data_IF_972042751688
#
_entry.id   IF_972042751688
#
_cell.length_a   1.000
_cell.length_b   1.000
_cell.length_c   1.000
_cell.angle_alpha   90.00
_cell.angle_beta   90.00
_cell.angle_gamma   90.00
#
_symmetry.space_group_name_H-M   'P 1'
#
loop_
_entity.id
_entity.type
_entity.pdbx_description
1 polymer ?
#
# COMPACT_ATOMS: atom_id res chain seq x y z
N UNK A 1 14.61 -3.65 12.56
CA UNK A 1 14.74 -3.51 11.04
C UNK A 1 15.84 -4.08 10.05
N UNK A 2 16.87 -3.07 10.74
CA UNK A 2 18.34 -2.65 9.69
C UNK A 2 18.75 -3.98 9.94
N UNK A 3 18.51 -4.96 10.64
CA UNK A 3 19.30 -6.31 10.83
C UNK A 3 18.74 -7.45 9.32
N UNK A 4 17.33 -7.27 9.16
CA UNK A 4 16.28 -7.99 8.50
C UNK A 4 16.87 -7.53 7.13
N UNK A 5 17.55 -6.12 7.19
CA UNK A 5 17.88 -5.54 5.64
C UNK A 5 19.25 -6.56 5.64
N UNK A 6 20.03 -6.63 6.47
CA UNK A 6 21.43 -7.12 6.47
C UNK A 6 21.39 -8.69 6.27
N UNK A 7 20.61 -9.06 6.76
CA UNK A 7 20.59 -10.85 6.27
C UNK A 7 19.45 -10.97 4.81
N UNK A 8 18.51 -10.24 4.46
CA UNK A 8 18.39 -10.15 3.33
C UNK A 8 19.74 -10.14 2.68
N UNK A 9 20.41 -8.93 2.27
CA UNK A 9 21.56 -9.11 1.91
C UNK A 9 22.60 -10.11 1.70
N UNK A 10 22.76 -10.75 2.95
CA UNK A 10 23.68 -11.97 3.10
C UNK A 10 22.70 -13.06 1.81
N UNK A 11 21.83 -13.12 1.68
CA UNK A 11 21.14 -13.78 0.65
C UNK A 11 20.88 -13.22 -0.73
N UNK A 12 21.79 -12.45 -1.01
CA UNK A 12 21.86 -11.79 -2.07
C UNK A 12 19.89 -11.26 -2.46
N UNK A 13 19.42 -10.93 -1.44
CA UNK A 13 17.93 -10.88 -2.01
C UNK A 13 17.97 -9.24 -1.29
N UNK A 14 16.74 -9.06 -2.22
CA UNK A 14 16.36 -7.46 -1.92
C UNK A 14 15.35 -6.99 -1.08
N UNK A 15 15.02 -6.50 -0.10
CA UNK A 15 13.98 -6.29 0.45
C UNK A 15 12.67 -5.74 -0.34
N UNK A 16 11.95 -6.35 -0.60
CA UNK A 16 10.95 -5.82 -1.12
C UNK A 16 9.35 -6.22 -0.47
N UNK A 17 8.85 -4.95 0.02
CA UNK A 17 7.81 -5.03 1.11
C UNK A 17 6.61 -4.87 0.22
N UNK A 18 5.73 -6.16 0.76
CA UNK A 18 4.52 -5.98 0.38
C UNK A 18 2.93 -5.84 1.13
N UNK A 19 2.22 -6.18 0.70
CA UNK A 19 0.72 -5.62 1.84
C UNK A 19 0.68 -4.15 2.39
N UNK A 20 -0.49 -4.10 3.28
CA UNK A 20 -0.09 -3.06 3.91
C UNK A 20 0.95 -1.83 3.60
N UNK A 21 2.01 -1.89 3.80
CA UNK A 21 2.92 -1.22 4.15
C UNK A 21 3.63 -0.93 2.77
N UNK A 22 3.46 -1.60 1.67
CA UNK A 22 3.79 -1.18 -0.08
C UNK A 22 2.35 -0.28 -0.36
N UNK A 23 0.95 -0.61 0.08
CA UNK A 23 0.48 -0.28 -0.41
C UNK A 23 0.33 1.62 -0.33
N UNK A 24 0.53 1.70 1.11
CA UNK A 24 0.82 3.00 1.53
C UNK A 24 1.93 3.90 1.07
N UNK A 25 3.11 3.24 0.13
CA UNK A 25 3.82 3.82 -1.09
C UNK A 25 3.40 3.72 -2.12
N UNK A 26 2.64 3.25 -2.16
CA UNK A 26 1.44 3.64 -3.22
C UNK A 26 0.43 4.65 -3.09
N UNK A 27 0.75 5.32 -2.54
CA UNK A 27 -0.29 6.79 -1.99
C UNK A 27 -1.86 5.59 -1.34
N UNK A 28 -2.54 4.44 -1.32
CA UNK A 28 -3.21 4.37 -0.35
C UNK A 28 -3.23 4.46 1.07
N UNK A 29 -4.07 5.37 1.44
CA UNK A 29 -4.12 4.92 3.00
C UNK A 29 -4.86 3.47 3.69
N UNK A 30 -3.93 2.54 3.37
CA UNK A 30 -3.95 1.25 3.46
C UNK A 30 -3.77 1.44 5.25
N UNK A 31 -4.50 -0.06 6.39
CA UNK A 31 -4.34 -0.05 7.54
C UNK A 31 -2.84 -0.18 8.17
N UNK A 32 -2.51 0.80 9.29
CA UNK A 32 -1.55 0.30 9.77
C UNK A 32 -1.22 -0.46 10.33
N UNK A 33 -0.78 -1.43 10.03
CA UNK A 33 -0.57 -2.83 10.83
C UNK A 33 0.37 -3.09 11.68
N UNK A 34 0.46 -3.81 12.62
CA UNK A 34 1.73 -4.28 13.14
C UNK A 34 2.53 -5.13 12.59
N UNK A 35 2.02 -5.79 12.04
CA UNK A 35 2.70 -7.25 10.77
C UNK A 35 3.42 -6.44 9.19
N UNK A 36 4.65 -6.72 9.14
CA UNK A 36 5.68 -6.44 8.03
C UNK A 36 4.99 -7.57 6.94
N UNK A 37 5.04 -7.24 5.66
CA UNK A 37 4.69 -8.43 4.52
C UNK A 37 5.81 -8.08 4.20
N UNK A 38 7.23 -8.99 3.45
CA UNK A 38 8.17 -9.36 2.70
C UNK A 38 8.29 -10.10 1.72
N UNK A 39 8.15 -9.75 0.44
CA UNK A 39 8.24 -10.95 -0.45
C UNK A 39 9.75 -11.33 -0.76
N UNK A 40 9.82 -13.02 -0.56
CA UNK A 40 11.31 -13.83 -0.63
C UNK A 40 11.35 -14.45 -2.03
N UNK A 41 13.00 -14.38 -2.20
CA UNK A 41 12.64 -16.41 -3.44
C UNK A 41 12.36 -17.56 -3.08
N UNK A 42 11.75 -18.77 -3.49
CA UNK A 42 11.52 -19.68 -3.15
C UNK A 42 12.73 -20.58 -2.22
N UNK A 43 13.78 -20.43 -3.38
CA UNK A 43 15.00 -20.87 -3.11
C UNK A 43 15.95 -20.09 -1.67
N UNK A 44 15.25 -19.13 -1.23
CA UNK A 44 16.01 -18.32 0.13
C UNK A 44 14.73 -18.08 1.08
N UNK A 45 13.60 -18.42 0.99
CA UNK A 45 12.68 -18.19 1.63
C UNK A 45 13.22 -19.33 3.55
N UNK A 46 13.37 -20.22 3.24
CA UNK A 46 13.71 -20.83 4.71
C UNK A 46 15.03 -20.84 4.80
N UNK A 47 16.24 -20.20 4.67
CA UNK A 47 17.65 -19.75 4.86
C UNK A 47 17.34 -18.09 5.84
N UNK A 48 16.42 -16.97 4.94
CA UNK A 48 16.28 -15.68 5.57
C UNK A 48 15.35 -16.31 6.75
N UNK A 49 14.30 -17.14 6.41
CA UNK A 49 13.82 -17.26 8.02
C UNK A 49 14.02 -17.80 9.17
N UNK A 50 15.22 -19.06 8.85
CA UNK A 50 16.00 -19.03 10.08
C UNK A 50 17.12 -18.38 10.49
N UNK A 51 18.00 -17.69 9.50
CA UNK A 51 18.91 -16.81 9.77
C UNK A 51 18.25 -15.36 10.86
N UNK A 52 17.39 -14.81 10.46
CA UNK A 52 16.16 -13.84 11.17
C UNK A 52 15.68 -14.61 12.59
N UNK A 53 15.49 -15.61 13.11
CA UNK A 53 15.59 -16.31 14.26
C UNK A 53 16.65 -16.67 14.72
N UNK A 54 17.74 -17.22 14.14
CA UNK A 54 19.55 -17.39 14.91
C UNK A 54 19.49 -15.47 15.39
N UNK A 55 19.12 -14.53 14.79
CA UNK A 55 19.32 -12.97 15.26
C UNK A 55 19.09 -13.40 17.23
N UNK A 56 17.98 -14.06 17.40
CA UNK A 56 17.38 -13.79 18.61
C UNK A 56 16.08 -12.86 19.13
N UNK A 57 16.05 -11.92 17.63
CA UNK A 57 15.06 -10.55 17.98
C UNK A 57 13.66 -11.56 16.98
N UNK A 58 13.50 -12.81 16.70
CA UNK A 58 12.36 -13.05 16.02
C UNK A 58 12.38 -14.26 16.53
N UNK A 59 10.84 -15.07 16.64
CA UNK A 59 10.87 -16.69 16.77
C UNK A 59 9.74 -16.85 15.69
N UNK A 60 9.65 -18.51 15.17
CA UNK A 60 8.65 -18.60 14.56
C UNK A 60 7.46 -18.83 14.80
N UNK A 61 6.36 -17.79 14.55
CA UNK A 61 5.01 -18.10 14.85
C UNK A 61 4.03 -18.83 13.98
N UNK A 62 3.25 -19.63 14.73
CA UNK A 62 2.39 -20.24 14.45
C UNK A 62 0.92 -19.90 14.71
N UNK A 63 0.30 -18.59 13.64
CA UNK A 63 -0.81 -18.37 14.05
C UNK A 63 -1.82 -19.36 14.68
N UNK A 64 -2.75 -18.18 15.00
CA UNK A 64 -4.32 -19.46 15.56
C UNK A 64 -5.28 -19.35 14.53
N UNK A 65 -5.85 -20.53 14.00
CA UNK A 65 -6.57 -21.05 13.41
C UNK A 65 -7.89 -19.65 13.52
N UNK A 66 -8.10 -18.93 12.22
CA UNK A 66 -9.13 -18.20 12.23
C UNK A 66 -10.35 -18.35 12.79
N UNK A 67 -10.64 -17.20 13.70
CA UNK A 67 -11.92 -17.36 14.56
C UNK A 67 -12.69 -17.08 14.05
N UNK A 68 -14.06 -17.68 13.88
CA UNK A 68 -15.31 -17.75 13.21
C UNK A 68 -15.93 -16.01 12.97
N UNK A 69 -15.39 -15.21 14.10
CA UNK A 69 -16.32 -14.24 14.43
C UNK A 69 -14.95 -12.45 14.80
N UNK A 70 -14.46 -12.66 14.12
CA UNK A 70 -13.39 -11.23 14.02
C UNK A 70 -13.61 -10.73 12.87
N UNK A 71 -14.25 -9.59 13.26
CA UNK A 71 -14.53 -8.03 12.20
C UNK A 71 -13.67 -7.81 11.20
N UNK A 72 -12.38 -8.25 11.24
CA UNK A 72 -11.15 -7.84 10.89
C UNK A 72 -10.29 -9.33 10.29
N UNK A 73 -9.57 -8.86 8.73
CA UNK A 73 -9.45 -10.61 8.09
C UNK A 73 -7.97 -10.50 8.41
N UNK A 74 -7.56 -9.74 9.44
CA UNK A 74 -5.79 -9.55 9.54
C UNK A 74 -5.03 -10.87 10.13
N UNK A 75 -5.66 -11.68 10.67
CA UNK A 75 -5.51 -12.77 11.15
C UNK A 75 -5.72 -13.91 10.36
N UNK A 76 -6.42 -13.83 9.44
CA UNK A 76 -6.58 -14.88 8.46
C UNK A 76 -5.30 -14.90 7.43
N UNK A 77 -4.94 -13.93 7.26
CA UNK A 77 -3.69 -13.76 6.27
C UNK A 77 -2.90 -14.59 6.65
N UNK A 78 -2.28 -14.08 8.19
CA UNK A 78 -0.80 -15.04 8.63
C UNK A 78 -1.29 -16.11 8.75
N UNK A 79 -2.80 -17.08 8.62
CA UNK A 79 -2.88 -18.42 8.25
C UNK A 79 -2.00 -18.95 7.00
N UNK A 80 -1.71 -17.76 5.80
CA UNK A 80 -1.85 -18.12 4.39
C UNK A 80 -0.49 -18.26 4.06
N UNK A 81 -0.17 -17.28 4.66
CA UNK A 81 1.92 -16.85 5.09
C UNK A 81 2.86 -18.42 4.77
N UNK A 82 3.89 -18.40 4.27
CA UNK A 82 4.55 -19.14 4.38
C UNK A 82 5.47 -19.13 5.38
N UNK A 83 5.79 -18.45 5.84
CA UNK A 83 6.16 -18.16 7.18
C UNK A 83 5.76 -16.62 7.94
N UNK A 84 5.79 -16.74 9.19
CA UNK A 84 5.05 -16.14 10.31
C UNK A 84 5.99 -15.91 11.09
N UNK A 85 7.18 -14.77 11.59
CA UNK A 85 8.10 -14.63 12.60
C UNK A 85 7.27 -14.00 13.61
N UNK A 86 7.42 -13.75 14.64
CA UNK A 86 6.96 -12.53 16.08
C UNK A 86 8.05 -12.09 16.64
N UNK A 87 8.06 -10.78 16.68
CA UNK A 87 9.52 -10.21 17.31
C UNK A 87 9.02 -10.24 18.95
N UNK A 88 10.74 -10.89 19.45
CA UNK A 88 10.40 -10.99 20.80
C UNK A 88 11.20 -9.86 21.59
N UNK A 89 11.44 -8.72 21.38
CA UNK A 89 11.74 -7.31 21.82
C UNK A 89 11.45 -6.36 21.16
N UNK A 90 9.88 -6.10 20.99
CA UNK A 90 9.21 -5.09 20.49
C UNK A 90 9.17 -4.59 21.35
N UNK A 91 9.41 -3.31 21.83
CA UNK A 91 9.33 -2.29 23.06
C UNK A 91 8.29 -1.36 22.54
N UNK A 92 8.21 -0.75 21.66
CA UNK A 92 6.91 0.00 21.23
C UNK A 92 5.94 -0.34 20.67
N UNK A 93 4.71 0.20 20.60
CA UNK A 93 3.03 -0.42 19.87
C UNK A 93 3.28 0.01 18.33
N UNK A 94 4.46 0.56 18.01
CA UNK A 94 4.31 1.36 16.78
C UNK A 94 5.63 0.44 15.82
N UNK A 95 6.29 -0.07 16.56
CA UNK A 95 7.14 -1.57 15.58
C UNK A 95 6.53 -2.25 14.90
N UNK A 96 6.69 -2.84 14.59
CA UNK A 96 6.10 -4.47 13.91
C UNK A 96 6.79 -5.23 14.58
N UNK A 97 5.44 -6.05 15.10
CA UNK A 97 5.37 -7.50 15.59
C UNK A 97 5.69 -8.70 14.85
N UNK A 98 5.17 -8.67 13.88
CA UNK A 98 5.19 -9.59 13.35
C UNK A 98 5.76 -9.02 11.44
N UNK A 99 6.85 -10.19 11.43
CA UNK A 99 7.20 -10.72 10.03
C UNK A 99 6.26 -11.53 9.01
N UNK A 100 6.10 -11.14 8.14
CA UNK A 100 5.01 -12.16 7.34
C UNK A 100 6.01 -12.50 6.00
N UNK A 101 6.30 -13.40 5.51
CA UNK A 101 7.40 -13.84 4.80
C UNK A 101 6.43 -14.29 3.53
N UNK A 102 6.23 -13.78 2.31
CA UNK A 102 5.85 -14.63 1.38
C UNK A 102 6.51 -15.00 0.24
N UNK A 103 6.57 -16.75 -0.17
CA UNK A 103 7.57 -16.73 -1.42
C UNK A 103 6.90 -16.12 -3.12
N UNK A 104 7.95 -16.42 -3.63
CA UNK A 104 7.70 -16.09 -5.16
C UNK A 104 6.35 -16.94 -5.47
N UNK A 105 6.28 -17.95 -5.28
CA UNK A 105 5.34 -19.26 -5.74
C UNK A 105 3.80 -18.85 -4.85
N UNK A 106 3.93 -18.24 -3.76
CA UNK A 106 2.82 -18.20 -3.22
C UNK A 106 2.21 -16.50 -3.27
N UNK A 107 3.07 -16.08 -3.46
CA UNK A 107 2.89 -14.29 -4.17
C UNK A 107 2.35 -13.94 -5.43
N UNK A 108 3.26 -15.09 -6.40
CA UNK A 108 2.65 -14.99 -7.76
C UNK A 108 3.49 -14.08 -7.93
N UNK A 109 4.82 -14.02 -8.19
CA UNK A 109 5.77 -12.92 -8.53
C UNK A 109 6.80 -13.08 -8.80
N UNK A 110 7.86 -13.13 -9.55
CA UNK A 110 8.89 -12.86 -9.76
C UNK A 110 10.00 -12.30 -8.88
N UNK A 111 10.68 -12.51 -7.87
CA UNK A 111 11.52 -11.32 -7.57
C UNK A 111 13.11 -10.80 -8.60
N UNK A 112 13.17 -11.84 -9.34
CA UNK A 112 13.99 -10.64 -9.76
C UNK A 112 13.58 -10.38 -11.66
N UNK A 113 12.45 -11.14 -12.23
CA UNK A 113 12.15 -10.04 -12.97
C UNK A 113 10.91 -9.20 -13.01
N UNK A 114 10.67 -9.08 -11.70
CA UNK A 114 9.31 -7.83 -11.58
C UNK A 114 9.85 -6.47 -11.50
N UNK A 115 8.95 -5.76 -11.61
CA UNK A 115 8.77 -4.37 -11.95
C UNK A 115 9.12 -3.41 -10.87
N UNK A 116 10.49 -2.98 -10.15
CA UNK A 116 10.57 -2.80 -8.13
C UNK A 116 10.25 -1.08 -8.44
N UNK A 117 10.02 -0.15 -7.63
CA UNK A 117 10.06 0.78 -6.61
C UNK A 117 11.26 1.09 -5.72
N UNK A 118 12.02 1.87 -5.63
CA UNK A 118 12.51 1.87 -4.26
C UNK A 118 11.98 3.31 -3.39
N UNK A 119 11.65 3.02 -2.26
CA UNK A 119 10.94 3.54 -1.63
C UNK A 119 11.71 3.84 -0.18
N UNK A 120 11.64 4.87 0.40
CA UNK A 120 13.01 5.71 1.92
C UNK A 120 13.22 4.56 2.72
N UNK A 121 11.68 3.95 2.94
CA UNK A 121 11.85 3.42 4.36
C UNK A 121 10.91 1.95 4.26
N UNK A 122 11.30 1.63 5.15
CA UNK A 122 10.41 0.08 6.13
C UNK A 122 9.10 0.75 6.60
N UNK A 123 8.90 1.39 6.96
CA UNK A 123 8.05 2.16 7.59
C UNK A 123 7.11 3.64 6.98
N UNK A 124 6.34 3.03 6.19
CA UNK A 124 5.16 4.32 5.99
C UNK A 124 4.25 5.13 6.86
N UNK A 125 4.90 5.77 7.65
CA UNK A 125 4.06 6.53 8.65
C UNK A 125 2.86 7.50 7.89
N UNK A 126 3.24 7.76 6.38
CA UNK A 126 2.38 8.57 6.01
C UNK A 126 2.15 7.68 4.44
N UNK A 127 0.72 7.80 3.56
CA UNK A 127 0.21 7.32 2.60
C UNK A 127 0.85 8.41 1.38
N UNK A 128 1.74 7.83 0.45
CA UNK A 128 2.34 8.90 0.09
C UNK A 128 2.49 7.76 -1.51
N UNK A 129 2.63 8.86 -2.44
CA UNK A 129 2.56 7.89 -4.12
C UNK A 129 3.66 8.01 -4.12
N UNK A 130 5.00 6.43 -4.76
CA UNK A 130 5.83 7.63 -4.88
C UNK A 130 5.95 7.24 -6.30
N UNK A 131 5.53 6.39 -7.14
CA UNK A 131 5.46 6.24 -8.72
C UNK A 131 4.18 7.50 -9.33
N UNK A 132 5.08 8.60 -9.56
CA UNK A 132 3.96 9.24 -9.55
C UNK A 132 3.21 9.58 -10.76
N UNK A 133 3.55 9.15 -11.82
CA UNK A 133 2.68 8.72 -12.93
C UNK A 133 1.36 8.86 -12.84
N UNK A 134 1.25 7.60 -11.74
CA UNK A 134 -0.55 7.29 -11.33
C UNK A 134 -0.91 8.37 -10.65
N UNK A 135 -0.68 9.33 -10.20
CA UNK A 135 -1.00 10.51 -9.77
C UNK A 135 -2.39 11.18 -10.58
N UNK A 136 -3.49 11.39 -10.27
CA UNK A 136 -4.79 11.15 -11.06
C UNK A 136 -4.62 12.57 -11.65
N UNK A 137 -4.00 13.82 -10.54
CA UNK A 137 -4.37 14.94 -11.11
C UNK A 137 -3.36 15.48 -11.82
N UNK A 138 -1.94 14.77 -12.12
CA UNK A 138 -0.72 15.20 -12.30
C UNK A 138 -0.72 15.51 -13.62
N UNK A 139 -1.46 15.40 -14.51
CA UNK A 139 -1.37 15.87 -16.02
C UNK A 139 -2.80 16.90 -16.48
N UNK A 140 -3.06 17.07 -15.18
CA UNK A 140 -4.70 18.30 -15.34
C UNK A 140 -3.99 19.38 -15.65
N UNK A 141 -4.92 20.00 -16.68
CA UNK A 141 -4.15 21.66 -17.21
C UNK A 141 -5.25 22.81 -15.93
N UNK A 142 -6.43 22.01 -15.82
CA UNK A 142 -7.15 22.83 -14.90
C UNK A 142 -6.85 23.48 -13.54
N UNK A 143 -5.35 22.90 -13.38
CA UNK A 143 -4.78 22.70 -11.48
C UNK A 143 -5.21 22.31 -10.42
N UNK A 144 -6.56 21.45 -10.80
CA UNK A 144 -7.54 20.99 -9.87
C UNK A 144 -6.61 19.91 -9.11
N UNK A 145 -6.71 19.83 -7.81
CA UNK A 145 -5.73 18.66 -7.17
C UNK A 145 -6.74 17.70 -6.10
N UNK A 146 -6.55 16.52 -6.32
CA UNK A 146 -7.29 16.15 -5.58
C UNK A 146 -5.75 14.31 -6.00
N UNK A 147 -6.65 13.03 -4.85
CA UNK A 147 -5.65 11.90 -4.74
C UNK A 147 -4.75 12.12 -3.60
N UNK A 148 -3.57 11.20 -4.02
CA UNK A 148 -2.80 10.86 -2.92
C UNK A 148 -1.29 12.33 -2.91
N UNK A 149 -1.11 12.53 -1.92
CA UNK A 149 0.64 13.13 -1.54
C UNK A 149 1.43 12.61 -2.67
N UNK A 150 1.96 13.41 -2.58
CA UNK A 150 3.39 13.07 -3.19
C UNK A 150 4.65 12.93 -2.19
N UNK A 151 5.23 12.47 -3.04
CA UNK A 151 7.23 12.39 -1.99
C UNK A 151 7.55 13.87 -2.18
N UNK A 152 7.88 14.52 -0.86
CA UNK A 152 8.49 15.92 -0.38
C UNK A 152 9.86 16.56 -1.74
N UNK A 153 10.26 15.28 -2.50
CA UNK A 153 11.17 15.56 -3.26
C UNK A 153 10.58 15.04 -4.49
N UNK A 154 9.60 14.97 -5.28
CA UNK A 154 8.62 15.08 -6.00
C UNK A 154 9.46 16.47 -7.04
N UNK A 155 9.70 16.07 -8.47
CA UNK A 155 9.78 16.97 -9.79
C UNK A 155 8.85 17.87 -10.39
N UNK A 156 7.39 16.85 -10.03
CA UNK A 156 5.63 17.79 -10.55
C UNK A 156 6.00 19.29 -10.48
N UNK A 157 5.83 20.11 -11.28
CA UNK A 157 5.54 21.34 -11.53
C UNK A 157 4.04 22.10 -11.25
N UNK A 158 4.05 23.08 -10.89
CA UNK A 158 3.38 23.53 -10.13
C UNK A 158 2.44 22.92 -9.15
N UNK A 159 3.26 21.81 -8.34
CA UNK A 159 2.63 21.38 -7.28
C UNK A 159 1.45 22.36 -6.26
N UNK A 160 0.58 21.93 -5.56
CA UNK A 160 0.13 22.73 -4.75
C UNK A 160 0.71 22.46 -3.40
N UNK A 161 0.82 23.56 -2.47
CA UNK A 161 1.47 22.71 -0.72
C UNK A 161 0.95 21.99 -0.44
N UNK A 162 -0.58 21.80 -0.57
CA UNK A 162 -1.09 20.52 0.23
C UNK A 162 -0.99 19.21 -0.34
N UNK A 163 -0.25 19.05 -1.77
CA UNK A 163 0.38 17.97 -2.18
C UNK A 163 1.41 16.97 -2.07
N UNK A 164 2.25 17.96 -0.93
CA UNK A 164 3.46 16.96 -0.08
C UNK A 164 2.77 16.72 0.87
N UNK A 165 3.14 15.73 1.57
CA UNK A 165 3.34 15.90 3.07
C UNK A 165 4.16 16.88 4.20
N UNK A 166 3.74 17.57 4.92
CA UNK A 166 4.78 18.11 5.63
C UNK A 166 5.89 17.81 6.07
N UNK A 167 5.57 15.98 6.91
CA UNK A 167 6.85 15.73 6.94
C UNK A 167 6.47 14.24 7.00
N UNK A 168 7.48 13.85 6.38
CA UNK A 168 7.52 12.29 5.71
C UNK A 168 7.93 11.07 7.03
N UNK A 169 8.31 11.26 7.75
CA UNK A 169 8.77 11.01 9.07
C UNK A 169 8.91 11.60 10.00
N UNK A 170 7.54 11.14 10.74
CA UNK A 170 7.39 12.03 12.18
C UNK A 170 8.59 12.39 13.19
N UNK A 171 8.56 13.55 14.02
CA UNK A 171 9.87 13.33 14.68
C UNK A 171 9.50 12.34 16.05
N UNK A 172 10.51 11.56 15.83
CA UNK A 172 10.35 10.54 17.01
C UNK A 172 9.51 9.12 16.90
N UNK A 173 9.28 9.32 15.43
CA UNK A 173 8.19 8.28 14.85
C UNK A 173 9.94 7.04 14.48
N UNK A 174 9.94 6.13 15.04
CA UNK A 174 10.70 4.63 14.35
C UNK A 174 11.00 4.86 12.53
N UNK A 175 11.96 4.58 12.69
CA UNK A 175 12.83 4.49 11.14
C UNK A 175 13.18 2.78 11.42
N UNK A 176 12.62 2.40 10.18
CA UNK A 176 12.74 0.98 9.62
C UNK A 176 14.09 0.74 9.11
N UNK A 177 15.14 1.79 8.41
CA UNK A 177 16.11 1.92 7.94
C UNK A 177 16.70 3.06 8.60
N UNK A 178 18.47 2.76 9.53
CA UNK A 178 19.12 3.81 9.70
C UNK A 178 20.08 4.76 8.81
N UNK A 179 20.03 5.91 9.28
CA UNK A 179 21.10 6.09 8.32
C UNK A 179 22.31 5.57 7.74
N UNK A 180 22.77 4.96 8.11
CA UNK A 180 24.16 4.49 8.05
C UNK A 180 24.43 2.84 6.77
N UNK A 181 22.80 2.47 7.38
CA UNK A 181 22.16 1.29 6.35
C UNK A 181 22.35 1.84 5.00
N UNK A 182 22.73 0.92 4.13
CA UNK A 182 22.47 1.54 2.48
C UNK A 182 21.83 0.54 2.10
N UNK A 183 21.54 -0.43 2.44
CA UNK A 183 20.44 -1.01 1.69
C UNK A 183 19.01 -0.62 1.21
N UNK A 184 18.89 -1.07 -0.07
CA UNK A 184 17.38 -0.48 -0.65
C UNK A 184 15.87 -1.14 -0.03
N UNK A 185 15.23 -0.70 0.16
CA UNK A 185 13.77 -0.86 0.37
C UNK A 185 13.18 -0.79 -1.07
N UNK A 186 12.47 -2.21 -1.73
CA UNK A 186 11.68 -1.61 -2.46
C UNK A 186 9.87 -1.82 -2.57
N UNK A 187 9.61 -1.52 -3.25
CA UNK A 187 7.73 -2.20 -3.73
C UNK A 187 7.71 -2.59 -4.69
N UNK A 188 6.52 -3.21 -5.35
CA UNK A 188 6.62 -3.95 -6.80
C UNK A 188 5.64 -2.25 -7.51
N UNK A 189 6.14 -2.22 -8.48
CA UNK A 189 5.24 -1.33 -9.25
C UNK A 189 3.76 -1.23 -9.14
N UNK A 190 2.88 -0.75 -9.23
CA UNK A 190 1.56 -0.47 -9.45
C UNK A 190 0.60 -1.59 -9.77
N UNK A 191 1.35 -1.67 -11.30
CA UNK A 191 0.54 -2.51 -12.23
C UNK A 191 1.21 -3.94 -12.04
N UNK A 192 2.12 -4.64 -11.40
CA UNK A 192 2.46 -5.67 -11.10
C UNK A 192 1.79 -5.84 -10.05
N UNK A 193 1.86 -5.44 -8.47
CA UNK A 193 1.33 -5.08 -7.97
C UNK A 193 -0.30 -6.03 -7.92
N UNK A 194 -1.16 -5.04 -9.00
CA UNK A 194 -2.62 -5.23 -9.59
C UNK A 194 -2.53 -6.64 -9.75
N UNK A 195 -1.59 -7.19 -10.80
CA UNK A 195 -1.51 -8.01 -11.07
C UNK A 195 -1.39 -9.23 -10.61
N UNK A 196 -0.50 -9.06 -9.47
CA UNK A 196 -0.72 -10.05 -8.26
C UNK A 196 -1.65 -10.50 -7.55
N UNK A 197 -2.82 -9.28 -6.83
CA UNK A 197 -3.55 -9.34 -6.15
C UNK A 197 -4.62 -10.00 -6.88
N UNK A 198 -5.16 -9.59 -8.61
CA UNK A 198 -6.04 -9.60 -9.02
C UNK A 198 -5.64 -11.36 -9.26
N UNK A 199 -4.30 -11.94 -9.21
CA UNK A 199 -4.37 -13.65 -9.72
C UNK A 199 -5.08 -14.20 -7.85
N UNK A 200 -4.32 -13.53 -6.52
CA UNK A 200 -5.09 -14.05 -5.30
C UNK A 200 -6.27 -13.96 -5.66
N UNK A 201 -7.15 -12.79 -6.04
CA UNK A 201 -8.49 -12.70 -5.91
C UNK A 201 -9.45 -13.73 -6.44
N UNK A 202 -8.83 -14.34 -7.93
CA UNK A 202 -9.43 -15.55 -8.50
C UNK A 202 -8.89 -16.66 -8.26
N UNK A 203 -7.74 -17.08 -8.04
CA UNK A 203 -6.90 -18.65 -8.11
C UNK A 203 -7.15 -19.05 -6.63
N UNK A 204 -7.43 -18.18 -5.69
CA UNK A 204 -6.37 -18.42 -4.15
C UNK A 204 -7.99 -18.06 -3.39
N UNK A 205 -9.02 -18.03 -4.03
CA UNK A 205 -10.48 -17.72 -2.88
C UNK A 205 -9.95 -18.94 -1.78
N UNK A 206 -10.22 -20.47 -2.40
CA UNK A 206 -10.41 -21.55 -1.24
C UNK A 206 -9.39 -22.15 -0.83
N UNK A 207 -8.05 -21.72 -1.82
CA UNK A 207 -6.83 -22.17 -0.90
C UNK A 207 -6.07 -21.80 -0.07
N UNK A 208 -6.01 -20.13 -0.66
CA UNK A 208 -5.65 -19.53 0.78
C UNK A 208 -6.45 -17.92 0.80
N UNK A 209 -7.91 -18.20 1.55
CA UNK A 209 -8.76 -17.26 1.63
C UNK A 209 -8.53 -15.85 2.18
N UNK A 210 -7.72 -15.80 3.00
CA UNK A 210 -7.36 -14.84 4.12
C UNK A 210 -6.57 -13.70 3.10
N UNK A 211 -5.30 -14.22 2.09
CA UNK A 211 -4.32 -13.67 0.93
C UNK A 211 -5.56 -13.28 0.20
N UNK A 212 -6.59 -13.71 -0.20
CA UNK A 212 -7.67 -13.37 -1.72
C UNK A 212 -8.73 -12.29 -1.15
N UNK A 213 -8.87 -12.63 0.29
CA UNK A 213 -9.91 -11.29 1.16
C UNK A 213 -8.69 -10.46 1.14
N UNK A 214 -8.01 -10.20 2.06
CA UNK A 214 -6.81 -8.96 1.38
C UNK A 214 -6.56 -8.49 0.25
N UNK A 215 -6.29 -8.89 -0.81
CA UNK A 215 -6.40 -9.05 -2.25
C UNK A 215 -7.80 -7.98 -2.31
N UNK A 216 -8.78 -8.72 -2.23
CA UNK A 216 -10.12 -7.27 -2.57
C UNK A 216 -10.08 -6.23 -1.47
N UNK A 217 -9.57 -6.32 -0.61
CA UNK A 217 -9.72 -4.62 0.18
C UNK A 217 -8.43 -4.15 -0.49
N UNK A 218 -7.25 -4.53 -0.93
CA UNK A 218 -6.46 -3.73 -1.45
C UNK A 218 -6.56 -3.23 -3.02
N UNK A 219 -7.36 -3.99 -3.73
CA UNK A 219 -7.49 -3.33 -4.96
C UNK A 219 -8.71 -2.35 -4.74
N UNK A 220 -10.03 -2.59 -3.66
CA UNK A 220 -10.74 -1.71 -3.83
C UNK A 220 -9.52 -0.28 -3.01
N UNK A 221 -8.65 0.28 -2.23
CA UNK A 221 -7.99 1.08 -1.97
C UNK A 221 -7.24 1.21 -3.03
N UNK A 222 -6.95 0.73 -3.23
CA UNK A 222 -5.99 1.18 -4.79
C UNK A 222 -6.71 1.96 -5.88
N UNK A 223 -7.92 1.02 -6.22
CA UNK A 223 -8.92 2.35 -7.06
C UNK A 223 -9.52 3.71 -6.49
N UNK A 224 -9.96 3.03 -4.95
CA UNK A 224 -10.21 4.50 -4.65
C UNK A 224 -9.16 5.81 -4.38
N UNK A 225 -8.04 5.56 -3.79
CA UNK A 225 -7.25 6.68 -3.33
C UNK A 225 -6.34 6.99 -5.14
N UNK A 226 -6.72 6.12 -5.94
CA UNK A 226 -5.38 6.41 -6.98
C UNK A 226 -6.76 6.98 -7.92
N UNK A 227 -8.29 6.86 -7.78
CA UNK A 227 -9.14 6.99 -8.92
C UNK A 227 -8.78 6.51 -10.50
N UNK A 228 -8.54 4.90 -9.96
CA UNK A 228 -8.64 4.23 -10.87
C UNK A 228 -9.88 4.09 -11.97
N UNK A 229 -10.63 4.24 -11.36
CA UNK A 229 -11.86 4.29 -12.20
C UNK A 229 -12.45 5.66 -13.61
N UNK A 230 -11.57 6.49 -13.29
CA UNK A 230 -11.37 7.52 -14.02
C UNK A 230 -10.78 7.19 -15.56
N UNK A 231 -11.44 7.49 -16.66
CA UNK A 231 -10.92 7.15 -17.92
C UNK A 231 -9.52 7.68 -18.26
N UNK A 232 -9.05 8.53 -17.92
CA UNK A 232 -7.66 8.37 -18.05
C UNK A 232 -6.45 8.18 -16.72
N UNK A 233 -7.11 7.01 -16.27
CA UNK A 233 -6.41 6.45 -14.89
C UNK A 233 -6.50 5.19 -15.76
N UNK A 234 -7.71 4.51 -15.96
CA UNK A 234 -8.28 3.19 -16.03
C UNK A 234 -7.60 2.79 -17.35
N UNK A 235 -7.74 3.38 -18.25
CA UNK A 235 -7.06 3.38 -19.83
C UNK A 235 -5.51 2.45 -19.88
N UNK A 236 -4.38 3.67 -18.80
CA UNK A 236 -3.50 3.34 -18.83
C UNK A 236 -2.67 2.00 -17.94
N UNK A 237 -3.60 1.63 -16.90
CA UNK A 237 -4.03 0.71 -15.94
C UNK A 237 -4.04 -0.47 -17.00
N UNK A 238 -5.25 -0.52 -17.36
CA UNK A 238 -5.43 -1.98 -18.46
C UNK A 238 -4.78 -2.21 -19.22
N UNK A 239 -3.71 -1.16 -20.46
CA UNK A 239 -3.03 -1.81 -21.41
C UNK A 239 -1.49 -2.42 -20.26
N UNK A 240 -1.38 -2.13 -19.15
CA UNK A 240 -0.19 -2.73 -18.18
C UNK A 240 -0.16 -4.07 -17.36
N UNK A 241 -1.66 -4.15 -17.78
CA UNK A 241 -2.25 -5.79 -16.59
C UNK A 241 -2.14 -6.83 -17.79
N UNK A 242 -1.84 -7.97 -16.95
CA UNK A 242 -2.03 -8.94 -17.38
C UNK A 242 -2.92 -9.68 -17.38
N UNK A 243 -3.94 -9.41 -15.95
CA UNK A 243 -5.82 -9.46 -16.03
C UNK A 243 -6.31 -8.61 -16.23
N UNK A 244 -6.40 -8.24 -17.47
CA UNK A 244 -7.07 -6.84 -17.75
C UNK A 244 -8.43 -6.41 -18.02
N UNK A 245 -9.03 -8.08 -18.85
CA UNK A 245 -10.47 -7.97 -18.41
C UNK A 245 -11.22 -8.23 -17.01
N UNK A 246 -10.71 -8.64 -16.37
CA UNK A 246 -11.01 -8.86 -14.44
C UNK A 246 -10.81 -7.14 -14.28
N UNK A 247 -10.12 -6.64 -14.52
CA UNK A 247 -10.11 -5.02 -14.09
C UNK A 247 -11.13 -4.55 -14.44
N UNK A 248 -11.30 -4.62 -16.21
CA UNK A 248 -11.92 -3.66 -16.61
C UNK A 248 -13.50 -4.07 -16.25
N UNK A 249 -13.87 -5.10 -16.08
CA UNK A 249 -15.22 -5.42 -15.35
C UNK A 249 -15.17 -4.91 -14.03
N UNK A 250 -14.46 -4.96 -13.47
CA UNK A 250 -14.45 -4.32 -12.16
C UNK A 250 -14.37 -2.93 -11.74
N UNK A 251 -13.58 -2.31 -12.49
CA UNK A 251 -13.90 -0.91 -12.61
C UNK A 251 -15.75 -0.35 -13.02
N UNK A 252 -15.46 -0.85 -14.28
CA UNK A 252 -17.29 -0.80 -14.59
C UNK A 252 -18.45 -0.49 -13.65
N UNK A 253 -17.84 -1.28 -12.83
CA UNK A 253 -18.80 -1.69 -11.83
C UNK A 253 -18.71 -0.87 -10.42
N UNK A 254 -17.72 -0.16 -10.44
CA UNK A 254 -17.24 0.61 -9.07
C UNK A 254 -17.65 1.33 -9.31
N UNK A 255 -18.38 1.79 -7.52
CA UNK A 255 -19.33 2.79 -7.28
C UNK A 255 -18.48 3.21 -6.14
N UNK A 256 -18.24 4.82 -6.07
CA UNK A 256 -17.88 5.30 -5.07
C UNK A 256 -18.62 5.96 -4.14
N UNK A 257 -18.02 5.87 -2.98
CA UNK A 257 -18.61 6.44 -1.64
C UNK A 257 -18.96 8.07 -2.19
N UNK A 258 -19.85 8.32 -1.73
CA UNK A 258 -20.32 9.74 -2.62
C UNK A 258 -19.71 10.95 -0.97
N UNK A 259 -19.00 11.63 -1.56
CA UNK A 259 -18.34 12.45 -1.16
C UNK A 259 -19.58 13.83 -0.40
N UNK A 260 -19.29 14.17 0.50
CA UNK A 260 -19.79 16.05 1.02
C UNK A 260 -18.82 16.76 1.53
N UNK A 261 -19.16 18.05 1.16
CA UNK A 261 -18.72 19.37 1.67
C UNK A 261 -20.01 20.17 2.39
N UNK A 262 -19.72 20.35 3.60
CA UNK A 262 -20.10 21.36 4.93
C UNK A 262 -20.01 22.55 4.89
N UNK A 263 -20.53 23.65 5.22
CA UNK A 263 -20.30 24.76 5.94
C UNK A 263 -21.87 25.15 6.89
N UNK A 264 -21.56 25.76 7.53
CA UNK A 264 -22.06 26.65 8.70
C UNK A 264 -23.22 27.89 7.64
N UNK A 265 -24.28 27.47 7.37
CA UNK A 265 -25.65 28.48 6.78
C UNK A 265 -25.88 30.09 7.71
N UNK A 266 -25.99 30.84 7.15
CA UNK A 266 -26.31 32.40 7.64
C UNK A 266 -27.41 32.43 8.61
N UNK A 267 -28.13 31.26 8.66
CA UNK A 267 -29.46 30.63 9.24
C UNK A 267 -29.11 30.07 10.80
N UNK A 268 -27.88 29.45 10.69
CA UNK A 268 -27.51 29.06 11.98
C UNK A 268 -27.77 27.40 11.95
N UNK A 269 -27.57 26.80 10.43
CA UNK A 269 -27.90 25.22 10.37
C UNK A 269 -26.85 24.80 9.51
N UNK A 270 -26.04 23.57 9.52
CA UNK A 270 -25.52 22.89 8.56
C UNK A 270 -26.38 22.43 7.14
N UNK A 271 -25.45 23.25 6.23
CA UNK A 271 -25.84 22.91 5.37
C UNK A 271 -24.24 21.96 4.27
N UNK A 272 -25.27 20.88 3.48
CA UNK A 272 -24.29 20.30 2.75
C UNK A 272 -24.48 19.82 1.25
N UNK A 273 -23.76 19.77 0.82
CA UNK A 273 -23.41 19.39 -1.00
C UNK A 273 -22.65 17.94 -1.44
N UNK A 274 -23.46 17.20 -2.13
CA UNK A 274 -22.54 15.99 -2.33
C UNK A 274 -21.60 16.99 -3.76
N UNK A 275 -20.44 16.61 -3.90
CA UNK A 275 -19.47 16.52 -5.07
C UNK A 275 -18.75 15.86 -5.05
N UNK A 276 -18.18 15.64 -5.99
CA UNK A 276 -16.75 14.92 -6.95
C UNK A 276 -15.68 15.60 -6.91
N UNK A 277 -14.99 14.45 -5.95
CA UNK A 277 -13.32 15.40 -5.75
C UNK A 277 -12.64 15.80 -6.96
N UNK A 278 -13.17 14.75 -8.02
CA UNK A 278 -12.06 15.15 -9.09
C UNK A 278 -12.98 16.46 -10.54
N UNK A 279 -13.90 16.77 -9.82
CA UNK A 279 -14.78 17.85 -10.73
C UNK A 279 -14.96 19.27 -9.73
N UNK A 280 -13.99 19.63 -10.29
CA UNK A 280 -14.14 21.28 -9.28
C UNK A 280 -15.60 21.98 -10.13
N UNK A 281 -16.38 21.95 -11.10
CA UNK A 281 -17.56 22.19 -11.33
C UNK A 281 -18.97 21.74 -10.43
N UNK A 282 -18.55 20.38 -9.63
CA UNK A 282 -19.55 19.91 -8.88
C UNK A 282 -19.42 20.56 -7.39
N UNK A 283 -18.31 21.23 -7.60
CA UNK A 283 -18.19 22.19 -5.98
C UNK A 283 -19.00 23.16 -5.89
N UNK A 284 -19.81 23.64 -4.48
CA UNK A 284 -20.31 24.85 -5.14
C UNK A 284 -19.85 26.02 -4.98
N UNK A 285 -20.43 26.89 -5.07
CA UNK A 285 -19.79 28.84 -5.41
C UNK A 285 -18.87 28.54 -4.38
N UNK A 286 -19.61 28.39 -3.15
CA UNK A 286 -18.68 28.71 -1.88
C UNK A 286 -17.47 27.67 -1.32
N UNK A 287 -17.28 26.94 -1.63
CA UNK A 287 -15.93 26.39 -1.89
C UNK A 287 -14.87 27.12 -2.43
N UNK A 288 -15.42 27.79 -3.78
CA UNK A 288 -14.66 28.29 -4.77
C UNK A 288 -14.06 29.22 -4.12
N UNK A 289 -14.40 30.17 -3.07
CA UNK A 289 -13.80 31.56 -2.57
C UNK A 289 -12.72 31.35 -1.62
N UNK A 290 -11.49 30.84 -2.08
CA UNK A 290 -10.16 30.95 -1.67
C UNK A 290 -9.24 31.41 -2.73
N UNK A 291 -9.04 32.56 -2.58
CA UNK A 291 -7.88 33.59 -3.23
C UNK A 291 -6.89 33.82 -2.08
#
# INVERSE_FOLDING_TARGET
MDHVLEILAVHSHPLILAGWSAQRWMGSAGLMDTSCDILVRDSALKSVASDLVETGHWEVHQPSPPMPREPFPCSDRESDADFVLRRIDAEDESEYRHLILWSESTYHVSVDDCPLIEVPDVYPWNHVLIEERWHPAIGQENRWWFGPRLHPDTKVRNLPERATPPTLFPKGAPRGKSPTNTHSVYILSIPAYMDTLVYHMIHYKLSKPGLATLASLQIANLTRYLYLELPHQQLPLLIELEEDEFMEEYLRNYQRKPFFVFREAHSGGLESARVKEWDADSYPSWCRTIE
#
